data_IF_685555780165
#
_entry.id   IF_685555780165
#
_cell.length_a   1.000
_cell.length_b   1.000
_cell.length_c   1.000
_cell.angle_alpha   90.00
_cell.angle_beta   90.00
_cell.angle_gamma   90.00
#
_symmetry.space_group_name_H-M   'P 1'
#
loop_
_entity.id
_entity.type
_entity.pdbx_description
1 polymer ?
#
# COMPACT_ATOMS: atom_id res chain seq x y z
N UNK A 1 -52.76 17.35 -21.03
CA UNK A 1 -51.83 16.97 -19.72
C UNK A 1 -51.33 15.68 -19.78
N UNK A 2 -49.62 16.23 -20.32
CA UNK A 2 -48.80 15.56 -20.67
C UNK A 2 -47.36 15.60 -19.58
N UNK A 3 -47.36 14.44 -19.42
CA UNK A 3 -46.11 14.56 -18.25
C UNK A 3 -45.29 13.99 -19.15
N UNK A 4 -43.94 14.93 -19.10
CA UNK A 4 -42.71 14.41 -19.90
C UNK A 4 -41.60 13.55 -19.18
N UNK A 5 -40.86 12.46 -19.29
CA UNK A 5 -39.65 11.78 -18.95
C UNK A 5 -38.63 12.61 -19.59
N UNK A 6 -38.06 12.54 -18.32
CA UNK A 6 -36.21 12.80 -19.11
C UNK A 6 -35.51 12.42 -17.96
N UNK A 7 -35.00 11.42 -18.88
CA UNK A 7 -33.76 10.77 -18.15
C UNK A 7 -32.83 11.62 -18.01
N UNK A 8 -31.57 11.39 -17.18
CA UNK A 8 -30.57 12.16 -17.01
C UNK A 8 -29.12 11.29 -17.20
N UNK A 9 -28.55 11.36 -18.71
CA UNK A 9 -27.07 10.31 -18.65
C UNK A 9 -26.14 10.81 -18.42
N UNK A 10 -24.79 10.02 -17.61
CA UNK A 10 -23.43 10.35 -17.70
C UNK A 10 -22.90 11.37 -17.66
N UNK A 11 -22.05 11.56 -16.75
CA UNK A 11 -20.99 12.48 -16.54
C UNK A 11 -19.66 11.02 -16.36
N UNK A 12 -18.78 10.72 -17.31
CA UNK A 12 -17.72 10.32 -17.64
C UNK A 12 -16.53 11.39 -18.37
N UNK A 13 -15.45 11.67 -17.06
CA UNK A 13 -14.86 11.92 -17.62
C UNK A 13 -13.61 11.75 -17.08
N UNK A 14 -12.63 11.59 -18.64
CA UNK A 14 -10.92 10.50 -18.35
C UNK A 14 -9.94 11.45 -17.66
N UNK A 15 -8.95 10.84 -17.46
CA UNK A 15 -7.27 11.01 -17.66
C UNK A 15 -6.97 12.49 -17.27
N UNK A 16 -5.68 11.65 -15.93
CA UNK A 16 -4.48 11.98 -15.84
C UNK A 16 -4.14 13.29 -16.12
N UNK A 17 -3.09 13.84 -15.53
CA UNK A 17 -2.23 14.92 -15.51
C UNK A 17 -1.10 14.95 -14.56
N UNK A 18 -0.21 14.09 -15.04
CA UNK A 18 1.09 14.10 -14.19
C UNK A 18 1.75 15.70 -14.46
N UNK A 19 1.93 16.48 -13.10
CA UNK A 19 2.76 17.23 -13.12
C UNK A 19 3.89 17.41 -12.07
N UNK A 20 5.25 17.40 -12.05
CA UNK A 20 6.23 17.62 -11.20
C UNK A 20 6.17 18.85 -10.75
N UNK A 21 6.62 19.03 -9.10
CA UNK A 21 7.25 19.30 -7.92
C UNK A 21 7.56 21.37 -8.56
N UNK A 22 7.73 21.34 -7.26
CA UNK A 22 8.30 22.82 -6.61
C UNK A 22 8.12 22.75 -5.58
N UNK A 23 9.04 22.51 -4.26
CA UNK A 23 9.20 22.86 -2.87
C UNK A 23 9.90 24.13 -2.68
N UNK A 24 9.55 25.22 -2.13
CA UNK A 24 10.10 26.32 -2.06
C UNK A 24 10.87 25.96 -0.60
N UNK A 25 11.71 26.30 -1.40
CA UNK A 25 13.13 26.12 -0.63
C UNK A 25 13.83 27.64 -0.22
N UNK A 26 13.06 27.73 0.67
CA UNK A 26 14.08 29.34 1.60
C UNK A 26 15.73 29.35 1.70
N UNK A 27 16.24 29.93 0.76
CA UNK A 27 17.74 30.18 1.08
C UNK A 27 17.98 30.69 2.45
N UNK A 28 18.72 31.08 3.57
CA UNK A 28 19.15 31.89 4.17
C UNK A 28 20.69 31.80 4.32
N UNK A 29 21.18 33.45 3.92
CA UNK A 29 22.89 32.93 3.87
C UNK A 29 23.53 32.93 4.79
N UNK A 30 24.58 32.40 5.12
CA UNK A 30 25.46 32.47 6.30
C UNK A 30 26.57 33.11 5.92
N UNK A 31 26.88 33.79 7.19
CA UNK A 31 28.18 34.67 6.83
C UNK A 31 29.54 33.88 7.22
N UNK A 32 30.67 33.99 6.48
CA UNK A 32 31.66 33.60 6.52
C UNK A 32 31.97 34.55 7.50
N UNK A 33 32.84 33.56 8.23
CA UNK A 33 33.91 33.89 8.96
C UNK A 33 35.05 33.47 8.70
N UNK A 34 36.55 34.30 8.35
CA UNK A 34 37.85 34.34 8.31
C UNK A 34 38.38 33.67 9.59
N UNK A 35 39.32 32.51 9.28
CA UNK A 35 40.09 32.16 9.89
C UNK A 35 41.64 31.72 9.32
N UNK A 36 42.66 32.03 9.27
CA UNK A 36 44.02 31.86 8.65
C UNK A 36 44.96 31.34 10.04
N UNK A 37 45.21 30.13 9.76
CA UNK A 37 46.74 30.15 10.89
C UNK A 37 47.53 28.41 10.22
N UNK A 38 48.49 28.53 9.25
CA UNK A 38 49.39 27.50 9.02
C UNK A 38 50.79 27.56 10.01
N UNK A 39 51.61 26.80 10.20
CA UNK A 39 51.88 25.31 9.45
C UNK A 39 52.52 24.13 10.66
N UNK A 40 52.13 22.78 10.09
CA UNK A 40 53.29 22.09 10.07
C UNK A 40 53.38 20.88 9.47
N UNK A 41 54.44 20.74 8.49
CA UNK A 41 54.96 19.53 7.70
C UNK A 41 54.11 18.65 6.84
N UNK A 42 53.86 18.95 5.95
CA UNK A 42 53.63 17.82 4.46
C UNK A 42 54.95 16.82 4.10
N UNK A 43 54.81 15.77 4.32
CA UNK A 43 55.76 15.44 3.10
C UNK A 43 55.72 15.04 2.08
N UNK A 44 56.70 15.57 1.29
CA UNK A 44 57.09 15.52 -0.12
C UNK A 44 55.99 14.02 -0.98
N UNK A 45 55.05 15.00 -1.77
CA UNK A 45 53.60 13.93 -2.56
C UNK A 45 54.08 14.44 -4.35
N UNK A 46 55.08 15.19 -4.41
CA UNK A 46 55.75 15.22 -6.31
C UNK A 46 55.92 13.92 -6.95
N UNK A 47 55.84 12.24 -6.21
CA UNK A 47 55.77 11.58 -6.94
C UNK A 47 54.72 10.78 -7.28
N UNK A 48 53.47 11.65 -7.37
CA UNK A 48 52.51 10.80 -7.59
C UNK A 48 51.67 11.84 -8.77
N UNK A 49 52.34 12.10 -9.86
CA UNK A 49 51.64 12.99 -11.06
C UNK A 49 50.93 11.60 -12.00
N UNK A 50 49.80 12.09 -11.91
CA UNK A 50 48.81 11.07 -12.66
C UNK A 50 49.37 11.02 -14.24
N UNK A 51 48.91 9.73 -14.36
CA UNK A 51 49.53 9.30 -16.60
C UNK A 51 48.40 10.05 -16.86
N UNK A 52 48.27 10.91 -18.25
CA UNK A 52 47.35 11.33 -18.59
C UNK A 52 46.40 10.52 -19.38
N UNK A 53 45.50 10.49 -19.17
CA UNK A 53 44.73 9.73 -19.99
C UNK A 53 44.28 8.14 -19.09
N UNK A 54 43.93 7.74 -18.26
CA UNK A 54 43.05 6.74 -17.44
C UNK A 54 41.63 7.50 -16.65
N UNK A 55 40.86 7.69 -17.32
CA UNK A 55 39.52 7.62 -16.57
C UNK A 55 39.34 7.66 -15.53
N UNK A 56 39.57 8.25 -14.42
CA UNK A 56 38.98 7.65 -12.84
C UNK A 56 37.19 7.22 -13.09
N UNK A 57 37.02 5.70 -13.20
CA UNK A 57 35.86 5.52 -13.00
C UNK A 57 35.28 5.33 -11.30
N UNK A 58 34.48 6.61 -11.38
CA UNK A 58 33.86 6.87 -9.87
C UNK A 58 33.33 5.57 -9.56
N UNK A 59 33.88 4.77 -8.12
CA UNK A 59 33.43 3.79 -7.31
C UNK A 59 32.20 4.80 -6.82
N UNK A 60 30.97 5.16 -7.25
CA UNK A 60 29.86 5.24 -6.59
C UNK A 60 29.50 4.61 -5.11
N UNK A 61 30.52 5.09 -3.86
CA UNK A 61 29.89 4.02 -2.71
C UNK A 61 28.16 4.18 -2.64
N UNK A 62 27.60 3.12 -3.04
CA UNK A 62 26.45 2.98 -2.28
C UNK A 62 26.32 2.49 -1.33
N UNK A 63 25.99 4.13 -0.08
CA UNK A 63 25.55 3.51 1.04
C UNK A 63 24.16 2.68 0.86
N UNK A 64 24.63 1.98 1.71
CA UNK A 64 23.16 1.01 1.95
C UNK A 64 21.82 1.91 2.60
N UNK A 65 21.25 2.45 2.37
CA UNK A 65 20.50 2.91 2.57
C UNK A 65 19.79 2.90 3.61
N UNK A 66 19.24 3.55 4.77
CA UNK A 66 18.17 3.39 5.58
C UNK A 66 17.60 2.49 5.94
N UNK A 67 17.29 1.11 7.22
CA UNK A 67 16.13 0.26 7.64
C UNK A 67 15.15 0.56 6.96
N UNK A 68 14.25 0.54 5.53
CA UNK A 68 13.13 1.04 4.57
C UNK A 68 12.31 0.27 5.57
N UNK A 69 11.85 0.59 6.69
CA UNK A 69 10.48 -0.04 7.43
C UNK A 69 9.51 -0.26 6.31
N UNK A 70 8.86 -1.50 6.38
CA UNK A 70 8.10 -1.49 4.91
C UNK A 70 6.77 -0.84 5.44
N UNK A 71 5.83 -0.21 5.22
CA UNK A 71 4.73 0.58 5.63
C UNK A 71 3.92 -0.57 5.33
N UNK A 72 2.77 -0.43 6.64
CA UNK A 72 1.62 -1.51 6.58
C UNK A 72 1.27 -1.11 5.27
N UNK A 73 0.86 -2.09 4.70
CA UNK A 73 -0.56 -1.64 3.98
C UNK A 73 -1.54 -2.60 4.32
N UNK A 74 -2.59 -2.07 4.66
CA UNK A 74 -4.03 -2.23 4.98
C UNK A 74 -5.03 -1.56 4.31
N UNK A 75 -6.40 -2.72 3.82
CA UNK A 75 -7.49 -2.06 3.38
C UNK A 75 -8.37 -2.84 4.64
N UNK A 76 -9.86 -2.02 5.21
CA UNK A 76 -10.82 -2.53 5.64
C UNK A 76 -12.06 -2.24 5.12
N UNK A 77 -13.15 -2.64 5.60
CA UNK A 77 -14.39 -2.68 4.68
C UNK A 77 -15.25 -3.35 5.06
N UNK A 78 -16.77 -3.85 5.41
CA UNK A 78 -17.68 -4.51 5.57
C UNK A 78 -18.79 -4.29 4.04
N UNK A 79 -19.07 -5.83 3.93
CA UNK A 79 -20.01 -6.37 2.63
C UNK A 79 -21.22 -6.70 2.88
N UNK A 80 -22.18 -6.55 2.46
CA UNK A 80 -23.73 -7.61 2.47
C UNK A 80 -23.50 -9.01 1.44
N UNK A 81 -23.77 -9.67 2.52
CA UNK A 81 -23.55 -11.27 1.41
C UNK A 81 -24.68 -12.19 1.85
N UNK A 82 -25.42 -12.81 1.04
CA UNK A 82 -26.21 -13.79 1.07
C UNK A 82 -25.67 -15.35 0.41
N UNK A 83 -26.29 -16.21 -0.02
CA UNK A 83 -26.16 -17.49 -0.54
C UNK A 83 -25.42 -17.39 -1.45
N UNK A 84 -25.51 -15.94 -2.75
CA UNK A 84 -24.73 -16.00 -3.72
C UNK A 84 -23.30 -15.27 -3.52
N UNK A 85 -22.59 -15.37 -4.87
CA UNK A 85 -21.27 -15.08 -4.58
C UNK A 85 -21.00 -13.76 -5.34
N UNK A 86 -20.63 -12.87 -4.51
CA UNK A 86 -20.70 -11.45 -4.51
C UNK A 86 -18.89 -10.86 -4.47
N UNK A 87 -18.66 -9.99 -5.60
CA UNK A 87 -17.56 -9.41 -5.98
C UNK A 87 -17.22 -8.50 -4.91
N UNK A 88 -16.30 -8.42 -4.00
CA UNK A 88 -16.00 -6.96 -3.14
C UNK A 88 -14.41 -6.32 -4.40
N UNK A 89 -14.52 -5.40 -4.54
CA UNK A 89 -13.48 -4.43 -5.17
C UNK A 89 -13.02 -3.74 -3.80
N UNK A 90 -11.46 -3.57 -3.82
CA UNK A 90 -11.05 -3.13 -3.10
C UNK A 90 -10.42 -1.75 -4.11
N UNK A 91 -10.03 -0.81 -2.85
CA UNK A 91 -9.71 0.94 -3.23
C UNK A 91 -8.06 0.82 -3.71
N UNK A 92 -7.30 -0.26 -3.17
CA UNK A 92 -6.30 -0.18 -4.04
C UNK A 92 -5.85 -1.50 -3.92
N UNK A 93 -4.54 -1.90 -4.70
CA UNK A 93 -4.17 -3.33 -5.18
C UNK A 93 -3.02 -3.78 -4.29
N UNK A 94 -2.72 -4.78 -3.82
CA UNK A 94 -2.05 -5.59 -2.65
C UNK A 94 -1.49 -6.65 -3.92
N UNK A 95 0.23 -7.29 -3.65
CA UNK A 95 1.04 -7.69 -4.67
C UNK A 95 0.71 -9.35 -4.33
N UNK A 96 1.10 -9.58 -3.03
CA UNK A 96 0.48 -10.61 -2.48
C UNK A 96 -0.61 -10.50 -0.86
N UNK A 97 -1.89 -9.98 -1.12
CA UNK A 97 -2.96 -10.06 0.08
C UNK A 97 -3.16 -10.86 0.45
N UNK A 98 -3.68 -11.34 1.58
CA UNK A 98 -3.79 -11.88 2.36
C UNK A 98 -5.43 -11.00 3.56
N UNK A 99 -6.40 -11.91 3.10
CA UNK A 99 -7.61 -11.38 3.81
C UNK A 99 -7.97 -12.19 4.77
N UNK A 100 -8.65 -11.42 5.73
CA UNK A 100 -9.39 -11.81 7.10
C UNK A 100 -10.95 -11.30 7.07
N UNK A 101 -11.81 -12.66 6.97
CA UNK A 101 -12.79 -12.15 7.39
C UNK A 101 -13.50 -12.30 8.68
N UNK A 102 -14.09 -10.85 9.12
CA UNK A 102 -14.95 -11.05 10.12
C UNK A 102 -16.26 -12.16 10.13
N UNK A 103 -16.88 -12.06 11.44
CA UNK A 103 -18.12 -12.81 11.97
C UNK A 103 -19.09 -11.99 11.44
N UNK A 104 -19.84 -12.88 10.45
CA UNK A 104 -21.55 -12.57 10.14
C UNK A 104 -22.45 -12.00 11.29
N UNK A 105 -22.80 -10.61 10.52
CA UNK A 105 -24.06 -10.39 11.13
C UNK A 105 -24.85 -11.67 11.54
N UNK A 106 -26.19 -10.96 12.59
CA UNK A 106 -26.90 -11.95 13.04
C UNK A 106 -28.35 -11.22 12.52
N UNK A 107 -28.46 -10.92 11.35
CA UNK A 107 -29.98 -10.57 10.55
C UNK A 107 -30.78 -11.82 10.57
N UNK A 108 -30.80 -12.80 10.52
CA UNK A 108 -31.28 -14.44 11.03
C UNK A 108 -30.96 -15.23 11.95
N UNK A 109 -31.69 -16.16 12.55
CA UNK A 109 -31.60 -17.16 13.39
C UNK A 109 -30.73 -18.38 12.72
N UNK A 110 -30.80 -18.31 11.12
CA UNK A 110 -30.44 -19.43 10.22
C UNK A 110 -28.92 -19.08 10.35
N UNK A 111 -28.33 -20.61 10.95
CA UNK A 111 -26.72 -20.56 10.95
C UNK A 111 -25.87 -20.64 9.50
N UNK A 112 -25.07 -19.78 9.41
CA UNK A 112 -23.99 -19.60 8.27
C UNK A 112 -22.89 -19.74 8.64
N UNK A 113 -22.18 -19.56 7.66
CA UNK A 113 -20.46 -19.07 7.63
C UNK A 113 -19.69 -18.16 6.43
N UNK A 114 -19.42 -17.31 7.01
CA UNK A 114 -18.90 -16.63 5.52
C UNK A 114 -17.82 -17.06 5.19
N UNK A 115 -17.21 -16.75 3.43
CA UNK A 115 -16.85 -17.82 2.82
C UNK A 115 -16.58 -16.74 1.33
N UNK A 116 -14.88 -16.87 1.52
CA UNK A 116 -13.74 -16.18 0.52
C UNK A 116 -14.14 -17.50 -0.63
N UNK A 117 -13.56 -16.81 -2.27
CA UNK A 117 -12.58 -17.53 -2.81
C UNK A 117 -12.36 -16.70 -4.02
N UNK A 118 -11.93 -16.66 -4.79
CA UNK A 118 -10.80 -15.97 -5.83
C UNK A 118 -10.39 -14.68 -5.27
N UNK A 119 -9.36 -14.50 -5.06
CA UNK A 119 -8.67 -13.80 -4.71
C UNK A 119 -7.42 -13.21 -5.21
N UNK A 120 -7.85 -11.86 -6.09
CA UNK A 120 -7.20 -11.14 -6.99
C UNK A 120 -5.91 -9.93 -6.47
N UNK A 121 -5.30 -9.33 -6.77
CA UNK A 121 -4.46 -8.10 -6.39
C UNK A 121 -5.65 -6.81 -5.83
N UNK A 122 -6.96 -6.94 -6.67
CA UNK A 122 -7.61 -5.61 -6.29
C UNK A 122 -9.32 -6.13 -5.97
N UNK A 123 -9.15 -7.45 -5.57
CA UNK A 123 -10.62 -8.35 -5.69
C UNK A 123 -10.95 -9.56 -4.99
N UNK A 124 -12.00 -9.71 -4.43
CA UNK A 124 -12.01 -11.02 -3.85
C UNK A 124 -13.26 -11.31 -3.86
N UNK A 125 -13.87 -13.07 -3.85
CA UNK A 125 -15.26 -13.30 -4.03
C UNK A 125 -15.94 -13.61 -2.60
N UNK A 126 -16.74 -13.10 -2.08
CA UNK A 126 -17.30 -13.35 -0.67
C UNK A 126 -18.77 -13.70 -1.00
N UNK A 127 -19.36 -14.64 0.09
CA UNK A 127 -21.02 -15.00 0.38
C UNK A 127 -20.80 -15.53 1.77
N UNK A 128 -22.07 -15.31 2.47
CA UNK A 128 -22.07 -15.89 3.65
C UNK A 128 -23.12 -17.60 3.19
N UNK A 129 -22.99 -18.78 3.29
CA UNK A 129 -23.21 -19.68 3.20
C UNK A 129 -23.89 -20.12 4.33
N UNK A 130 -25.52 -20.75 4.09
CA UNK A 130 -26.02 -21.65 5.14
C UNK A 130 -25.85 -22.91 5.17
N UNK A 131 -26.03 -23.14 6.15
CA UNK A 131 -25.54 -24.74 6.24
C UNK A 131 -26.42 -25.59 5.34
N UNK A 132 -25.94 -26.60 5.38
CA UNK A 132 -26.64 -27.67 4.00
C UNK A 132 -27.86 -28.25 4.67
N UNK A 133 -28.32 -28.26 5.85
CA UNK A 133 -29.91 -29.18 6.25
C UNK A 133 -30.53 -27.99 6.16
N UNK A 134 -30.06 -26.77 5.80
CA UNK A 134 -31.54 -25.59 5.85
C UNK A 134 -32.31 -25.59 3.82
N UNK A 135 -32.71 -24.73 3.64
CA UNK A 135 -33.04 -23.94 2.39
C UNK A 135 -32.42 -23.63 1.60
N UNK A 136 -30.97 -23.07 2.14
CA UNK A 136 -30.30 -22.42 0.57
C UNK A 136 -30.47 -21.15 0.55
N UNK A 137 -31.67 -20.56 1.21
CA UNK A 137 -32.25 -19.05 1.17
C UNK A 137 -32.06 -17.99 2.69
N UNK A 138 -31.25 -17.41 2.30
CA UNK A 138 -30.70 -16.49 3.31
C UNK A 138 -30.66 -15.38 3.59
N UNK A 139 -31.66 -13.79 3.90
CA UNK A 139 -31.30 -12.91 3.96
C UNK A 139 -29.66 -12.50 3.79
N UNK A 140 -29.17 -10.88 3.19
CA UNK A 140 -28.30 -10.81 3.22
C UNK A 140 -27.44 -10.43 5.05
N UNK A 141 -25.87 -11.31 5.04
CA UNK A 141 -25.22 -10.44 6.36
C UNK A 141 -24.10 -9.79 6.07
N UNK A 142 -24.14 -8.78 7.40
CA UNK A 142 -23.02 -8.07 7.18
C UNK A 142 -22.01 -8.90 7.47
N UNK A 143 -20.41 -8.59 6.46
CA UNK A 143 -19.33 -9.29 6.89
C UNK A 143 -18.54 -8.03 6.75
N UNK A 144 -18.06 -7.82 7.93
CA UNK A 144 -16.16 -7.18 7.83
C UNK A 144 -14.95 -8.22 6.91
N UNK A 145 -14.37 -7.12 6.89
CA UNK A 145 -12.96 -7.71 6.46
C UNK A 145 -11.93 -7.11 6.14
N UNK A 146 -10.94 -7.41 6.09
CA UNK A 146 -9.48 -6.60 6.35
C UNK A 146 -8.46 -7.74 5.36
N UNK A 147 -8.17 -6.73 4.88
CA UNK A 147 -6.95 -6.95 3.31
C UNK A 147 -5.51 -6.51 4.04
N UNK A 148 -4.78 -7.22 3.96
CA UNK A 148 -3.06 -6.68 3.84
C UNK A 148 -2.04 -7.03 3.15
N UNK A 149 -1.06 -6.62 2.91
CA UNK A 149 0.50 -7.21 1.89
C UNK A 149 0.54 -7.74 2.95
N UNK A 150 1.06 -9.55 2.56
CA UNK A 150 2.22 -10.25 3.23
C UNK A 150 3.37 -9.32 3.34
N UNK A 151 3.56 -9.67 4.76
CA UNK A 151 5.07 -9.22 5.35
C UNK A 151 5.07 -9.50 7.11
N UNK A 152 6.32 -8.83 6.97
CA UNK A 152 6.51 -8.10 8.32
C UNK A 152 6.93 -7.19 8.62
N UNK A 153 6.18 -6.61 9.71
CA UNK A 153 6.14 -4.90 9.80
C UNK A 153 6.32 -4.50 11.62
N UNK A 154 7.32 -3.59 11.45
CA UNK A 154 7.38 -3.06 12.72
C UNK A 154 6.68 -1.83 12.53
N UNK A 155 6.15 -1.56 13.98
CA UNK A 155 5.34 -0.24 14.18
C UNK A 155 6.09 0.79 14.62
N UNK A 156 5.69 1.97 14.84
CA UNK A 156 6.17 3.16 15.65
C UNK A 156 6.76 2.92 17.22
N UNK A 157 5.70 2.03 17.65
CA UNK A 157 6.34 1.39 19.42
C UNK A 157 7.06 0.40 19.32
N UNK A 158 7.59 -0.12 18.47
CA UNK A 158 8.74 -1.51 18.46
C UNK A 158 8.00 -2.76 18.04
N UNK A 159 6.48 -2.81 17.84
CA UNK A 159 5.68 -3.78 18.12
C UNK A 159 5.64 -4.62 16.63
N UNK A 160 6.10 -6.08 16.73
CA UNK A 160 6.35 -6.72 15.25
C UNK A 160 5.00 -6.74 14.84
N UNK A 161 5.02 -7.15 13.94
CA UNK A 161 3.30 -7.62 12.90
C UNK A 161 3.46 -8.53 12.10
N UNK A 162 2.84 -9.51 11.74
CA UNK A 162 3.33 -10.05 10.84
C UNK A 162 2.53 -10.93 9.79
N UNK A 163 2.25 -10.92 9.29
CA UNK A 163 0.70 -11.65 7.98
C UNK A 163 1.60 -12.34 7.01
N UNK A 164 0.85 -13.41 6.86
CA UNK A 164 0.75 -14.40 6.08
C UNK A 164 0.06 -15.56 5.60
N UNK A 165 -0.10 -17.05 4.76
CA UNK A 165 -0.61 -17.76 5.00
C UNK A 165 -0.14 -19.13 5.35
N UNK A 166 -0.56 -20.10 6.24
CA UNK A 166 0.27 -21.48 6.16
C UNK A 166 -0.19 -22.33 4.92
N UNK A 167 0.93 -23.46 4.56
CA UNK A 167 0.29 -24.21 3.62
C UNK A 167 -0.12 -25.07 3.83
#
# INVERSE_FOLDING_TARGET
>A
MLVEIASVAAIKLRSVILAALIVNFVVWPALAMTQTTTPSSIPDWTRFAPVEGQVAEAYTTSSVDESVQQALQVEMGSAFADNEWQVVELEQTFVNPVVILGVPGDNSIEPGVARMRHLEPGSFELKFQEWMYLDQAHPPESIDWMVFESGSYELDDGTMFEVGTFP
#
